data_IF_986804029027
#
_entry.id   IF_986804029027
#
_cell.length_a   1.000
_cell.length_b   1.000
_cell.length_c   1.000
_cell.angle_alpha   90.00
_cell.angle_beta   90.00
_cell.angle_gamma   90.00
#
_symmetry.space_group_name_H-M   'P 1'
#
loop_
_entity.id
_entity.type
_entity.pdbx_description
1 polymer ?
#
# COMPACT_ATOMS: atom_id res chain seq x y z
N UNK A 1 60.79 -9.42 60.04
CA UNK A 1 59.75 -8.97 60.55
C UNK A 1 58.55 -9.52 60.46
N UNK A 2 57.75 -10.02 61.38
CA UNK A 2 56.36 -10.79 61.61
C UNK A 2 55.46 -10.20 60.39
N UNK A 3 54.27 -11.03 59.64
CA UNK A 3 54.17 -12.57 59.80
C UNK A 3 52.23 -12.12 59.26
N UNK A 4 52.21 -13.20 58.80
CA UNK A 4 50.15 -13.71 58.81
C UNK A 4 49.57 -12.68 58.66
N UNK A 5 47.95 -13.06 57.82
CA UNK A 5 47.13 -14.42 57.84
C UNK A 5 46.36 -14.24 56.51
N UNK A 6 45.94 -15.24 55.61
CA UNK A 6 44.62 -14.82 54.78
C UNK A 6 43.54 -15.10 55.89
N UNK A 7 42.44 -14.21 55.26
CA UNK A 7 40.82 -14.26 55.65
C UNK A 7 39.74 -14.58 55.22
N UNK A 8 39.60 -15.56 54.19
CA UNK A 8 38.49 -15.75 53.34
C UNK A 8 37.06 -15.62 54.37
N UNK A 9 36.23 -14.57 53.47
CA UNK A 9 34.64 -14.96 53.98
C UNK A 9 33.48 -15.21 53.17
N UNK A 10 32.93 -16.45 53.27
CA UNK A 10 32.18 -17.07 52.58
C UNK A 10 30.77 -16.33 53.56
N UNK A 11 29.67 -16.30 53.46
CA UNK A 11 28.19 -15.31 53.82
C UNK A 11 27.73 -16.50 53.41
N UNK A 12 27.23 -17.32 53.81
CA UNK A 12 25.83 -17.87 53.60
C UNK A 12 24.65 -17.04 54.68
N UNK A 13 23.52 -17.03 54.44
CA UNK A 13 22.56 -16.72 55.21
C UNK A 13 21.26 -16.81 54.76
N UNK A 14 20.54 -17.88 55.15
CA UNK A 14 19.54 -18.47 54.47
C UNK A 14 18.14 -18.18 55.64
N UNK A 15 17.22 -17.71 54.78
CA UNK A 15 16.37 -17.36 55.63
C UNK A 15 14.98 -18.14 54.93
N UNK A 16 14.50 -19.10 55.15
CA UNK A 16 13.03 -19.53 55.31
C UNK A 16 11.85 -19.24 55.55
N UNK A 17 10.83 -18.35 54.95
CA UNK A 17 9.78 -17.70 55.43
C UNK A 17 8.61 -18.54 54.67
N UNK A 18 7.58 -18.96 55.60
CA UNK A 18 6.27 -20.14 55.47
C UNK A 18 5.43 -19.06 55.51
N UNK A 19 4.99 -18.69 54.47
CA UNK A 19 3.32 -18.80 54.18
C UNK A 19 2.35 -17.16 55.42
N UNK A 20 1.77 -16.53 54.27
CA UNK A 20 0.65 -16.53 54.36
C UNK A 20 -0.19 -15.80 53.01
N UNK A 21 -0.70 -16.61 52.93
CA UNK A 21 -1.99 -16.65 51.46
C UNK A 21 -2.61 -15.33 51.62
N UNK A 22 -2.67 -14.73 50.22
CA UNK A 22 -3.81 -13.69 50.35
C UNK A 22 -4.39 -14.25 48.40
N UNK A 23 -5.21 -14.58 47.84
CA UNK A 23 -5.74 -14.39 47.09
C UNK A 23 -5.92 -13.03 46.20
N UNK A 24 -5.60 -12.75 45.34
CA UNK A 24 -6.25 -11.92 44.15
C UNK A 24 -5.37 -12.60 43.02
N UNK A 25 -5.83 -13.01 42.26
CA UNK A 25 -6.14 -13.36 40.74
C UNK A 25 -6.09 -12.18 39.74
N UNK A 26 -4.66 -11.46 39.35
CA UNK A 26 -4.73 -10.49 38.57
C UNK A 26 -4.80 -11.29 37.24
N UNK A 27 -6.22 -11.16 36.19
CA UNK A 27 -6.19 -11.52 34.97
C UNK A 27 -5.35 -11.19 34.16
N UNK A 28 -4.97 -11.61 33.16
CA UNK A 28 -4.51 -11.14 32.27
C UNK A 28 -5.30 -10.37 31.43
N UNK A 29 -5.22 -8.69 31.47
CA UNK A 29 -5.63 -7.89 31.10
C UNK A 29 -5.50 -7.71 29.12
N UNK A 30 -5.77 -8.29 28.47
CA UNK A 30 -5.28 -8.43 27.44
C UNK A 30 -5.49 -6.70 26.46
N UNK A 31 -4.54 -6.49 26.82
CA UNK A 31 -3.98 -5.14 26.17
C UNK A 31 -4.29 -5.08 24.61
N UNK A 32 -5.91 -4.75 24.56
CA UNK A 32 -5.69 -5.00 22.62
C UNK A 32 -5.10 -4.19 22.17
N UNK A 33 -4.08 -4.21 21.63
CA UNK A 33 -3.40 -3.64 20.44
C UNK A 33 -4.64 -3.12 19.70
N UNK A 34 -5.06 -1.59 20.51
CA UNK A 34 -5.44 -0.48 19.10
C UNK A 34 -4.41 -0.59 18.03
N UNK A 35 -4.45 -0.69 17.32
CA UNK A 35 -3.88 -0.69 16.01
C UNK A 35 -4.81 0.63 15.58
N UNK A 36 -4.10 1.71 15.90
CA UNK A 36 -4.90 2.67 15.34
C UNK A 36 -4.60 2.51 13.60
N UNK A 37 -5.51 1.62 13.00
CA UNK A 37 -5.69 1.69 11.50
C UNK A 37 -6.53 2.55 11.10
N UNK A 38 -6.04 4.42 11.56
CA UNK A 38 -6.20 5.21 10.34
C UNK A 38 -6.78 4.66 9.28
N UNK A 39 -7.83 4.51 8.78
CA UNK A 39 -8.69 3.86 8.01
C UNK A 39 -7.47 4.71 6.65
N UNK A 40 -6.54 4.05 6.07
CA UNK A 40 -6.43 4.39 4.92
C UNK A 40 -7.79 5.41 4.13
N UNK A 41 -6.96 6.35 3.71
CA UNK A 41 -7.77 7.19 2.78
C UNK A 41 -8.30 6.46 1.65
N UNK A 42 -7.56 5.57 1.14
CA UNK A 42 -7.95 4.61 0.02
C UNK A 42 -9.31 3.71 0.33
N UNK A 43 -10.22 3.83 0.96
CA UNK A 43 -11.70 3.40 0.96
C UNK A 43 -12.85 4.13 1.57
N UNK A 44 -12.44 5.63 1.46
CA UNK A 44 -13.34 6.86 1.45
C UNK A 44 -14.17 6.74 0.33
N UNK A 45 -15.53 6.29 0.08
CA UNK A 45 -16.74 6.80 -1.23
C UNK A 45 -16.51 7.97 -1.11
N UNK A 46 -16.35 8.80 -2.02
CA UNK A 46 -16.35 10.36 -2.92
C UNK A 46 -17.77 10.47 -3.78
N UNK A 47 -18.61 10.89 -2.99
CA UNK A 47 -19.83 11.21 -4.03
C UNK A 47 -20.00 12.20 -5.01
N UNK A 48 -20.41 12.26 -6.11
CA UNK A 48 -19.74 13.15 -7.15
C UNK A 48 -21.26 13.09 -8.13
N UNK A 49 -21.23 14.15 -9.17
CA UNK A 49 -22.48 13.78 -10.18
C UNK A 49 -21.53 15.12 -11.27
N UNK A 50 -21.47 14.27 -12.36
CA UNK A 50 -20.80 14.60 -13.85
C UNK A 50 -21.60 14.37 -15.33
N UNK A 51 -21.39 14.89 -15.97
CA UNK A 51 -21.37 14.65 -17.01
C UNK A 51 -21.03 13.77 -17.37
N UNK A 52 -21.17 12.39 -18.48
CA UNK A 52 -20.46 11.10 -18.95
C UNK A 52 -20.23 11.49 -20.24
N UNK A 53 -19.15 11.47 -20.82
CA UNK A 53 -18.73 12.33 -21.97
C UNK A 53 -18.54 11.03 -22.94
N UNK A 54 -17.82 9.55 -22.68
CA UNK A 54 -16.90 8.62 -23.01
C UNK A 54 -17.15 7.54 -22.40
N UNK A 55 -17.42 6.17 -23.36
CA UNK A 55 -17.67 4.52 -22.29
C UNK A 55 -16.44 4.40 -23.38
N UNK A 56 -15.30 3.87 -22.59
CA UNK A 56 -14.18 2.68 -23.60
C UNK A 56 -14.54 1.45 -22.68
N UNK A 57 -14.44 0.55 -23.39
CA UNK A 57 -14.43 -1.35 -23.13
C UNK A 57 -12.52 -1.14 -22.85
N UNK A 58 -12.18 -1.41 -22.10
CA UNK A 58 -11.25 -1.70 -21.53
C UNK A 58 -11.15 -3.06 -21.22
N UNK A 59 -11.61 -4.23 -21.91
CA UNK A 59 -11.61 -5.59 -21.37
C UNK A 59 -12.29 -5.96 -20.15
N UNK A 60 -13.21 -6.84 -20.29
CA UNK A 60 -14.14 -7.77 -19.73
C UNK A 60 -13.58 -7.87 -18.15
N UNK A 61 -13.87 -7.69 -17.21
CA UNK A 61 -15.16 -6.88 -16.72
C UNK A 61 -15.33 -5.28 -16.86
N UNK A 62 -13.45 -5.08 -17.07
CA UNK A 62 -13.48 -3.31 -16.88
C UNK A 62 -13.76 -2.29 -18.21
N UNK A 63 -14.49 -1.40 -17.69
CA UNK A 63 -14.69 -0.04 -19.08
C UNK A 63 -13.97 1.33 -18.30
N UNK A 64 -13.61 2.06 -18.64
CA UNK A 64 -12.82 3.17 -18.85
C UNK A 64 -13.85 4.81 -19.05
N UNK A 65 -14.61 5.36 -18.24
CA UNK A 65 -15.56 6.29 -18.07
C UNK A 65 -14.87 7.60 -17.98
N UNK A 66 -15.05 8.60 -19.39
CA UNK A 66 -14.55 9.79 -18.76
C UNK A 66 -15.86 11.02 -18.81
N UNK A 67 -15.65 11.72 -17.29
CA UNK A 67 -16.65 12.37 -16.86
C UNK A 67 -16.40 13.86 -17.04
N UNK A 68 -17.08 14.76 -17.23
CA UNK A 68 -17.24 16.00 -17.14
C UNK A 68 -17.68 16.30 -16.14
N UNK A 69 -16.57 17.43 -15.51
CA UNK A 69 -17.57 18.13 -14.58
C UNK A 69 -17.51 19.85 -14.96
N UNK A 70 -19.16 19.98 -15.67
CA UNK A 70 -19.37 21.14 -15.99
C UNK A 70 -18.74 22.84 -15.39
N UNK A 71 -19.23 22.81 -13.94
CA UNK A 71 -18.81 23.87 -13.36
C UNK A 71 -17.26 23.66 -12.62
N UNK A 72 -16.26 23.05 -12.62
CA UNK A 72 -15.22 23.13 -12.24
C UNK A 72 -14.54 23.16 -13.70
N UNK A 73 -14.98 23.19 -14.77
CA UNK A 73 -14.07 22.92 -16.18
C UNK A 73 -13.39 21.71 -16.57
N UNK A 74 -13.12 20.99 -16.09
CA UNK A 74 -12.38 19.88 -16.27
C UNK A 74 -13.03 18.13 -16.53
N UNK A 75 -12.40 17.80 -16.51
CA UNK A 75 -12.76 16.00 -16.79
C UNK A 75 -11.97 15.14 -17.05
N UNK A 76 -12.36 13.88 -16.01
CA UNK A 76 -11.92 13.06 -14.67
C UNK A 76 -11.99 11.64 -16.17
N UNK A 77 -10.98 10.58 -15.89
CA UNK A 77 -11.22 9.28 -16.42
C UNK A 77 -11.32 8.56 -14.87
N UNK A 78 -12.36 7.49 -15.05
CA UNK A 78 -12.76 6.25 -14.06
C UNK A 78 -12.70 5.14 -14.24
N UNK A 79 -12.05 4.04 -13.76
CA UNK A 79 -12.28 2.74 -13.83
C UNK A 79 -13.38 1.94 -13.06
N UNK A 80 -14.19 1.73 -14.01
CA UNK A 80 -15.44 0.51 -13.40
C UNK A 80 -15.43 -0.93 -13.76
N UNK A 81 -15.54 -1.67 -12.64
CA UNK A 81 -15.55 -3.10 -12.71
C UNK A 81 -17.33 -3.27 -13.01
N UNK A 82 -17.61 -3.94 -14.26
CA UNK A 82 -18.84 -4.08 -14.29
C UNK A 82 -19.54 -5.11 -13.43
N UNK A 83 -18.99 -6.05 -13.13
CA UNK A 83 -19.25 -7.09 -12.16
C UNK A 83 -19.19 -6.95 -10.31
N UNK A 84 -18.29 -5.81 -10.22
CA UNK A 84 -18.50 -4.91 -9.11
C UNK A 84 -19.79 -4.26 -8.70
N UNK A 85 -20.08 -3.98 -9.53
CA UNK A 85 -21.49 -2.95 -9.65
C UNK A 85 -22.61 -3.31 -9.96
N UNK A 86 -23.85 -3.73 -9.15
CA UNK A 86 -25.16 -4.51 -10.05
C UNK A 86 -25.84 -3.60 -10.69
N UNK A 87 -26.29 -3.90 -12.08
CA UNK A 87 -27.28 -4.03 -12.84
C UNK A 87 -27.18 -2.54 -13.24
N UNK A 88 -25.25 -2.73 -13.91
CA UNK A 88 -24.61 -1.76 -14.57
C UNK A 88 -24.27 -2.49 -15.46
N UNK A 89 -24.45 -2.62 -17.43
CA UNK A 89 -23.56 -2.84 -18.26
C UNK A 89 -23.19 -1.66 -19.27
N UNK A 90 -22.20 -2.35 -20.08
CA UNK A 90 -21.75 -1.41 -21.27
C UNK A 90 -22.71 -0.99 -21.93
N UNK A 91 -23.57 -1.67 -22.32
CA UNK A 91 -24.78 -1.13 -23.03
C UNK A 91 -25.64 -0.12 -22.56
N UNK A 92 -26.08 0.00 -20.75
CA UNK A 92 -26.67 0.34 -20.21
C UNK A 92 -25.55 2.12 -20.22
N UNK A 93 -24.41 2.16 -19.62
CA UNK A 93 -23.58 2.98 -19.57
C UNK A 93 -23.73 3.87 -21.11
N UNK A 94 -23.63 2.87 -22.01
CA UNK A 94 -23.41 3.53 -23.13
C UNK A 94 -24.72 4.83 -23.36
N UNK A 95 -25.52 3.96 -23.33
CA UNK A 95 -27.60 5.21 -23.50
C UNK A 95 -26.67 6.20 -22.35
N UNK A 96 -25.95 6.40 -21.71
CA UNK A 96 -25.86 7.75 -20.18
C UNK A 96 -24.91 8.47 -21.32
N UNK A 97 -24.99 8.22 -22.16
CA UNK A 97 -23.68 9.21 -22.88
C UNK A 97 -24.02 10.34 -23.31
N UNK A 98 -23.26 11.57 -22.75
CA UNK A 98 -23.87 13.29 -23.18
C UNK A 98 -25.46 13.64 -22.18
N UNK A 99 -25.28 12.38 -21.05
CA UNK A 99 -26.46 12.76 -19.47
C UNK A 99 -25.46 12.77 -18.48
N UNK A 100 -26.16 13.60 -17.38
CA UNK A 100 -25.91 13.22 -15.91
C UNK A 100 -25.92 12.19 -15.76
N UNK A 101 -25.41 11.90 -14.57
CA UNK A 101 -24.89 10.49 -13.50
C UNK A 101 -24.23 11.43 -12.83
N UNK A 102 -24.91 10.13 -11.45
CA UNK A 102 -24.48 10.49 -9.89
C UNK A 102 -23.61 9.21 -9.51
N UNK A 103 -22.75 9.37 -9.24
CA UNK A 103 -21.74 8.11 -8.75
C UNK A 103 -20.98 7.91 -7.28
N UNK A 104 -20.34 7.16 -6.84
CA UNK A 104 -19.23 6.98 -5.74
C UNK A 104 -18.25 7.02 -6.39
N UNK A 105 -17.46 7.07 -6.00
CA UNK A 105 -15.74 6.49 -6.42
C UNK A 105 -14.94 6.53 -5.32
N UNK A 106 -14.05 5.32 -5.69
CA UNK A 106 -12.67 5.81 -4.41
C UNK A 106 -11.24 6.38 -5.20
N UNK A 107 -10.46 7.16 -4.25
CA UNK A 107 -9.44 7.74 -4.96
C UNK A 107 -8.18 7.46 -4.40
N UNK A 108 -7.03 6.24 -5.50
CA UNK A 108 -6.18 6.05 -4.60
C UNK A 108 -4.98 6.83 -4.96
N UNK A 109 -4.19 6.69 -4.36
CA UNK A 109 -2.24 6.98 -4.78
C UNK A 109 -1.66 6.21 -5.26
N UNK A 110 -1.42 6.09 -6.58
CA UNK A 110 -0.70 4.84 -7.03
C UNK A 110 0.96 4.90 -7.18
N UNK A 111 1.71 4.26 -6.28
CA UNK A 111 3.02 4.75 -6.84
C UNK A 111 3.66 3.70 -7.94
N UNK A 112 3.96 4.29 -9.45
CA UNK A 112 4.97 3.45 -10.64
C UNK A 112 5.96 3.36 -10.24
N UNK A 113 6.43 2.19 -10.45
CA UNK A 113 7.86 1.93 -10.18
C UNK A 113 8.59 1.70 -11.59
N UNK A 114 9.38 2.81 -11.69
CA UNK A 114 10.04 3.00 -13.07
C UNK A 114 11.71 2.24 -13.03
N UNK A 115 11.91 2.43 -11.69
CA UNK A 115 13.80 1.78 -12.13
C UNK A 115 13.71 1.15 -10.45
N UNK A 116 14.77 0.21 -9.86
CA UNK A 116 15.28 -0.38 -8.78
C UNK A 116 17.32 -0.19 -9.14
N UNK A 117 17.00 0.88 -8.03
CA UNK A 117 19.04 0.68 -8.46
C UNK A 117 19.43 0.01 -6.91
N UNK A 118 20.49 -1.10 -6.71
CA UNK A 118 21.04 -1.36 -6.24
C UNK A 118 22.32 -1.32 -6.15
N UNK A 119 23.36 -0.96 -5.69
CA UNK A 119 25.18 -0.43 -5.47
C UNK A 119 25.08 0.28 -6.78
N UNK A 120 24.38 1.46 -6.63
CA UNK A 120 24.58 2.76 -7.96
C UNK A 120 24.40 1.96 -9.37
N UNK A 121 23.71 0.62 -9.46
CA UNK A 121 23.27 -0.32 -10.81
C UNK A 121 21.69 -0.41 -10.53
N UNK A 122 21.45 0.11 -12.27
CA UNK A 122 19.95 -0.59 -12.65
C UNK A 122 19.51 -1.86 -12.74
N UNK A 123 18.30 -2.36 -11.71
CA UNK A 123 18.14 -3.87 -11.48
C UNK A 123 17.17 -4.06 -13.00
N UNK A 124 16.89 -3.08 -13.92
CA UNK A 124 16.04 -3.89 -14.65
C UNK A 124 16.88 -2.76 -15.88
N UNK A 125 18.27 -3.00 -15.61
CA UNK A 125 19.17 -2.66 -16.86
C UNK A 125 19.38 -1.51 -17.54
N UNK A 126 19.05 -0.76 -17.08
CA UNK A 126 18.70 0.67 -17.49
C UNK A 126 20.12 1.29 -17.86
N UNK A 127 21.06 2.16 -18.38
CA UNK A 127 21.84 2.72 -18.61
C UNK A 127 22.56 4.03 -17.33
N UNK A 128 21.09 4.76 -17.47
CA UNK A 128 21.04 5.97 -16.68
C UNK A 128 19.47 5.69 -15.82
N UNK A 129 20.03 6.78 -14.45
CA UNK A 129 18.71 6.73 -13.35
C UNK A 129 17.61 7.27 -14.33
N UNK A 130 16.21 7.08 -13.96
CA UNK A 130 14.87 7.81 -14.60
C UNK A 130 15.06 9.37 -13.98
N UNK A 131 15.30 9.89 -15.30
CA UNK A 131 14.89 11.97 -14.73
C UNK A 131 13.49 12.51 -14.96
N UNK A 132 12.95 13.42 -14.45
CA UNK A 132 12.02 13.91 -14.79
C UNK A 132 10.78 14.83 -13.46
N UNK A 133 10.85 16.16 -13.94
CA UNK A 133 10.66 16.92 -12.69
C UNK A 133 9.13 15.79 -11.33
N UNK A 134 8.39 15.40 -11.94
CA UNK A 134 7.61 13.96 -11.18
C UNK A 134 8.20 13.25 -10.81
N UNK A 135 9.57 12.81 -11.24
CA UNK A 135 10.22 11.25 -10.80
C UNK A 135 10.52 11.63 -9.45
N UNK A 136 10.39 10.42 -8.36
CA UNK A 136 10.91 10.65 -6.97
C UNK A 136 11.68 9.34 -6.85
N UNK A 137 12.36 9.44 -5.85
CA UNK A 137 12.75 7.96 -5.05
C UNK A 137 13.05 7.97 -3.63
N UNK A 138 12.72 6.97 -3.03
CA UNK A 138 13.19 6.12 -2.34
C UNK A 138 13.75 5.14 -1.83
N UNK A 139 14.73 5.49 -0.82
CA UNK A 139 15.62 5.04 -0.13
C UNK A 139 15.27 3.89 0.74
N UNK A 140 15.42 2.90 0.90
CA UNK A 140 14.72 1.60 1.74
C UNK A 140 15.17 0.32 1.68
N UNK A 141 14.78 -0.57 2.26
CA UNK A 141 14.92 -2.31 2.37
C UNK A 141 13.90 -2.62 1.17
N UNK A 142 13.97 -3.78 0.16
CA UNK A 142 12.86 -4.04 -0.80
C UNK A 142 11.97 -5.65 -0.42
N UNK A 143 10.98 -5.39 -0.12
CA UNK A 143 10.56 -6.93 0.23
C UNK A 143 9.13 -6.73 -1.09
N UNK A 144 9.14 -8.18 -0.46
CA UNK A 144 7.62 -8.50 -1.52
C UNK A 144 8.33 -9.74 -2.71
N UNK A 145 9.65 -9.26 -2.92
CA UNK A 145 10.10 -9.64 -4.24
C UNK A 145 10.95 -11.40 -4.00
N UNK A 146 9.83 -12.43 -3.18
CA UNK A 146 10.59 -13.56 -2.99
C UNK A 146 10.70 -14.70 -3.98
N UNK A 147 9.62 -14.31 -4.90
CA UNK A 147 9.79 -15.20 -6.50
C UNK A 147 9.26 -14.38 -7.58
N UNK A 148 9.69 -14.75 -8.57
CA UNK A 148 9.01 -14.50 -9.93
C UNK A 148 7.55 -14.45 -10.49
N UNK A 149 7.00 -13.10 -10.66
CA UNK A 149 5.40 -13.62 -11.08
C UNK A 149 4.84 -14.36 -12.20
N UNK A 150 4.49 -15.78 -11.59
CA UNK A 150 4.30 -16.30 -13.00
C UNK A 150 2.94 -16.60 -13.55
N UNK A 151 2.23 -15.26 -13.11
CA UNK A 151 1.04 -14.85 -14.02
C UNK A 151 0.94 -13.18 -14.75
N UNK A 152 -0.65 -13.31 -15.34
CA UNK A 152 -0.57 -11.78 -15.85
C UNK A 152 -1.22 -10.83 -15.15
N UNK A 153 -1.12 -11.03 -13.74
CA UNK A 153 -1.31 -9.82 -12.69
C UNK A 153 0.02 -9.14 -12.11
N UNK A 154 0.28 -8.20 -11.85
CA UNK A 154 1.45 -8.14 -11.10
C UNK A 154 1.52 -8.15 -9.60
N UNK A 155 2.43 -8.41 -9.08
CA UNK A 155 2.50 -8.91 -7.60
C UNK A 155 2.99 -7.29 -7.25
N UNK A 156 2.83 -7.40 -6.01
CA UNK A 156 3.12 -6.38 -4.92
C UNK A 156 4.45 -6.06 -4.23
N UNK A 157 5.62 -5.01 -4.63
CA UNK A 157 6.72 -5.06 -4.03
C UNK A 157 7.00 -3.86 -2.61
N UNK A 158 7.71 -3.75 -2.03
CA UNK A 158 7.50 -2.70 -1.30
C UNK A 158 9.17 -2.29 -0.81
N UNK A 159 9.04 -0.93 -0.45
CA UNK A 159 10.42 -0.16 -0.06
C UNK A 159 10.17 0.67 1.19
N UNK A 160 10.75 -0.14 2.53
CA UNK A 160 10.61 0.40 3.71
C UNK A 160 11.74 1.21 3.97
N UNK A 161 11.69 2.49 4.13
CA UNK A 161 12.52 3.51 4.47
C UNK A 161 12.49 3.53 5.75
N UNK A 162 13.73 4.49 6.24
CA UNK A 162 14.49 4.53 7.73
C UNK A 162 13.61 5.25 8.04
N UNK A 163 12.96 6.33 7.84
CA UNK A 163 12.03 7.23 8.44
C UNK A 163 10.76 6.75 9.03
N UNK A 164 10.51 5.27 8.38
CA UNK A 164 9.27 4.44 8.89
C UNK A 164 8.23 4.52 7.51
N UNK A 165 8.46 5.27 6.30
CA UNK A 165 7.68 5.17 5.33
C UNK A 165 7.80 3.75 5.06
N UNK A 166 6.81 3.81 4.35
CA UNK A 166 6.48 2.12 3.38
C UNK A 166 5.66 2.44 2.41
N UNK A 167 6.27 1.98 0.63
CA UNK A 167 5.80 1.99 -0.23
C UNK A 167 5.41 1.10 -1.23
N UNK A 168 4.01 1.15 -1.35
CA UNK A 168 3.84 -0.35 -2.05
C UNK A 168 3.69 0.00 -4.13
N UNK A 169 4.18 -1.01 -4.45
CA UNK A 169 4.39 -0.87 -5.34
C UNK A 169 3.65 -2.17 -6.66
N UNK A 170 2.41 -1.94 -6.99
CA UNK A 170 2.10 -3.20 -8.18
C UNK A 170 3.70 -3.51 -9.12
N UNK A 171 3.78 -4.55 -9.49
CA UNK A 171 4.72 -4.92 -10.47
C UNK A 171 4.85 -6.53 -10.72
N UNK A 172 4.96 -6.68 -11.72
CA UNK A 172 6.20 -7.97 -11.87
C UNK A 172 7.16 -8.54 -11.70
N UNK A 173 7.87 -9.27 -11.19
CA UNK A 173 8.35 -9.66 -9.98
C UNK A 173 9.76 -10.20 -10.81
N UNK A 174 10.82 -9.25 -11.39
CA UNK A 174 12.01 -10.49 -12.57
C UNK A 174 12.70 -11.09 -11.56
N UNK A 175 13.30 -12.00 -12.02
CA UNK A 175 14.42 -12.40 -11.41
C UNK A 175 16.05 -11.71 -10.47
N UNK A 176 16.02 -10.50 -11.50
CA UNK A 176 17.05 -9.48 -10.80
C UNK A 176 16.29 -8.67 -9.52
N UNK A 177 15.16 -8.60 -9.54
CA UNK A 177 14.79 -7.86 -8.01
C UNK A 177 14.57 -9.06 -7.38
N UNK A 178 13.87 -10.13 -7.47
CA UNK A 178 14.47 -11.56 -6.57
C UNK A 178 15.80 -11.59 -5.59
N UNK A 179 16.87 -11.38 -6.61
CA UNK A 179 18.26 -11.38 -6.24
C UNK A 179 18.73 -10.06 -5.20
N UNK A 180 18.02 -9.05 -5.30
CA UNK A 180 18.01 -7.91 -4.26
C UNK A 180 16.72 -8.08 -3.55
N UNK A 181 16.12 -8.55 -3.50
CA UNK A 181 15.45 -8.71 -1.85
C UNK A 181 15.99 -8.52 -0.93
N UNK A 182 14.91 -8.08 0.51
CA UNK A 182 15.56 -7.93 1.46
C UNK A 182 16.93 -7.43 1.84
N UNK A 183 17.21 -6.50 0.30
CA UNK A 183 18.47 -5.88 0.29
C UNK A 183 17.72 -3.95 0.43
N UNK A 184 18.97 -3.30 0.94
CA UNK A 184 19.06 -1.87 0.41
C UNK A 184 18.75 -1.38 -0.91
N UNK A 185 17.80 -0.54 -1.26
CA UNK A 185 18.33 -0.16 -2.72
C UNK A 185 17.38 1.34 -2.76
N UNK A 186 18.12 1.78 -3.92
CA UNK A 186 17.06 3.21 -4.31
C UNK A 186 15.95 2.59 -5.47
N UNK A 187 14.48 3.24 -5.05
CA UNK A 187 13.03 3.11 -6.29
C UNK A 187 13.31 4.86 -6.39
N UNK A 188 13.11 4.04 -7.71
CA UNK A 188 12.52 5.47 -8.69
C UNK A 188 11.42 5.12 -9.33
N UNK A 189 10.34 6.33 -8.79
CA UNK A 189 8.70 5.92 -9.38
C UNK A 189 8.27 7.43 -10.05
N UNK A 190 7.03 7.43 -10.08
CA UNK A 190 5.84 8.55 -10.57
C UNK A 190 4.79 8.46 -9.19
N UNK A 191 3.98 9.43 -9.31
CA UNK A 191 3.34 8.87 -8.57
C UNK A 191 1.33 9.24 -9.36
N UNK A 192 0.72 8.77 -9.68
CA UNK A 192 -0.59 8.91 -10.32
C UNK A 192 -1.74 8.44 -9.48
N UNK A 193 -2.98 8.79 -9.71
CA UNK A 193 -3.99 8.57 -9.39
C UNK A 193 -5.26 7.94 -9.90
N UNK A 194 -5.85 6.28 -9.45
CA UNK A 194 -6.38 5.73 -9.95
C UNK A 194 -7.74 6.10 -8.98
N UNK A 195 -8.48 6.37 -9.84
CA UNK A 195 -10.20 6.60 -10.07
C UNK A 195 -11.47 5.43 -10.10
N UNK A 196 -11.86 4.66 -8.89
CA UNK A 196 -12.86 3.46 -9.03
C UNK A 196 -13.92 3.78 -9.06
N UNK A 197 -15.13 3.44 -9.50
CA UNK A 197 -16.19 3.88 -9.78
C UNK A 197 -17.36 2.77 -8.69
N UNK A 198 -17.52 2.99 -7.85
CA UNK A 198 -18.00 1.73 -6.49
C UNK A 198 -19.92 1.67 -6.94
N UNK A 199 -20.65 3.03 -7.01
CA UNK A 199 -21.83 3.10 -7.61
C UNK A 199 -21.99 4.08 -8.80
N UNK A 200 -23.13 3.80 -9.93
CA UNK A 200 -23.44 4.72 -10.62
C UNK A 200 -25.16 4.68 -11.28
N UNK A 201 -25.48 5.84 -11.34
CA UNK A 201 -26.54 5.70 -11.84
C UNK A 201 -27.06 6.80 -12.76
N UNK A 202 -28.32 7.49 -13.77
CA UNK A 202 -28.35 8.12 -14.23
C UNK A 202 -29.25 9.22 -13.24
N UNK A 203 -28.72 10.32 -13.64
CA UNK A 203 -30.22 11.25 -12.97
C UNK A 203 -31.16 11.89 -14.36
N UNK A 204 -32.14 11.40 -13.23
CA UNK A 204 -33.53 11.86 -14.02
C UNK A 204 -33.66 13.15 -14.51
#
# INVERSE_FOLDING_TARGET
MFRMLHFTFVLLFSFSCKGIENNQSFDLEKDTVVVNSSPSPANKEIPEMGLLKKVEDSGYPFVNLTIEFTERNFSENFVLNLEAVENVSLTLLNSYVDKYVKFNYTSELVYNLLDIYYNNKSVFGAEMAPEGEEIKSIEGILYGADQTTNGDLPGEVSVFADDGENHYFPFFITEEMVSVNEKRITAFYDTSVSNTITDIKLVE
#
